data_IF_915920545820
#
_entry.id   IF_915920545820
#
_cell.length_a   1.000
_cell.length_b   1.000
_cell.length_c   1.000
_cell.angle_alpha   90.00
_cell.angle_beta   90.00
_cell.angle_gamma   90.00
#
_symmetry.space_group_name_H-M   'P 1'
#
loop_
_entity.id
_entity.type
_entity.pdbx_description
1 polymer ?
#
# COMPACT_ATOMS: atom_id res chain seq x y z
N UNK A 1 38.32 -0.48 49.70
CA UNK A 1 36.88 -0.44 49.94
C UNK A 1 36.61 0.35 49.27
N UNK A 2 35.49 -0.28 48.31
CA UNK A 2 34.07 -0.66 49.13
C UNK A 2 32.76 0.79 48.82
N UNK A 3 32.01 1.00 47.72
CA UNK A 3 30.15 1.28 47.73
C UNK A 3 30.52 1.61 46.46
N UNK A 4 30.55 1.18 45.45
CA UNK A 4 28.74 0.21 45.27
C UNK A 4 27.62 0.87 45.28
N UNK A 5 27.48 1.85 44.37
CA UNK A 5 26.12 2.76 44.12
C UNK A 5 25.27 2.19 43.01
N UNK A 6 24.61 0.92 42.89
CA UNK A 6 24.03 0.16 41.63
C UNK A 6 22.71 0.71 42.23
N UNK A 7 22.45 1.80 41.28
CA UNK A 7 20.84 1.95 41.32
C UNK A 7 20.20 0.92 40.26
N UNK A 8 19.49 -0.08 41.15
CA UNK A 8 18.38 -0.94 40.24
C UNK A 8 17.80 -0.17 39.94
N UNK A 9 17.35 -0.28 38.82
CA UNK A 9 16.03 0.45 38.09
C UNK A 9 15.19 -1.05 38.05
N UNK A 10 14.01 -1.04 38.57
CA UNK A 10 13.13 -2.31 38.66
C UNK A 10 12.34 -1.77 37.99
N UNK A 11 12.00 -1.81 36.55
CA UNK A 11 10.77 -1.91 35.50
C UNK A 11 9.82 -3.30 35.28
N UNK A 12 9.17 -3.74 36.18
CA UNK A 12 8.34 -4.75 35.92
C UNK A 12 7.17 -3.67 35.50
N UNK A 13 6.64 -4.36 33.96
CA UNK A 13 5.36 -4.12 33.67
C UNK A 13 5.15 -5.75 32.67
N UNK A 14 4.05 -6.65 33.86
CA UNK A 14 3.15 -6.92 33.60
C UNK A 14 2.87 -7.69 31.47
N UNK A 15 3.13 -9.01 31.61
CA UNK A 15 2.33 -9.44 30.39
C UNK A 15 0.74 -9.72 31.37
N UNK A 16 -0.58 -9.08 30.29
CA UNK A 16 -1.73 -9.82 30.50
C UNK A 16 -2.18 -8.57 30.47
N UNK A 17 -3.28 -8.37 29.40
CA UNK A 17 -4.15 -8.03 29.12
C UNK A 17 -4.82 -8.68 27.26
N UNK A 18 -5.61 -9.76 27.13
CA UNK A 18 -6.27 -9.70 25.99
C UNK A 18 -7.45 -9.30 26.16
N UNK A 19 -7.14 -8.25 25.34
CA UNK A 19 -8.59 -7.68 24.82
C UNK A 19 -9.14 -8.00 23.69
N UNK A 20 -10.38 -8.33 23.16
CA UNK A 20 -10.63 -9.09 21.84
C UNK A 20 -10.93 -7.50 20.79
N UNK A 21 -10.41 -8.42 19.45
CA UNK A 21 -10.81 -7.73 18.42
C UNK A 21 -11.95 -6.50 18.67
N UNK A 22 -11.81 -5.09 18.78
CA UNK A 22 -13.12 -4.31 18.52
C UNK A 22 -13.87 -4.96 17.07
N UNK A 23 -14.87 -5.81 16.64
CA UNK A 23 -16.08 -5.98 15.55
C UNK A 23 -16.60 -4.39 15.80
N UNK A 24 -16.81 -3.67 14.61
CA UNK A 24 -17.09 -2.48 14.36
C UNK A 24 -17.20 -2.54 12.69
N UNK A 25 -18.52 -3.22 13.08
CA UNK A 25 -18.92 -3.08 11.61
C UNK A 25 -18.92 -1.49 10.35
N UNK A 26 -18.65 -0.94 9.91
CA UNK A 26 -18.66 0.44 9.21
C UNK A 26 -20.17 0.62 8.68
N UNK A 27 -20.97 1.48 9.48
CA UNK A 27 -22.15 1.58 9.62
C UNK A 27 -21.92 2.68 7.88
N UNK A 28 -22.84 2.30 6.76
CA UNK A 28 -22.93 2.45 5.64
C UNK A 28 -23.17 4.31 5.75
N UNK A 29 -22.40 5.15 4.79
CA UNK A 29 -22.75 6.42 4.88
C UNK A 29 -23.73 6.77 3.42
N UNK A 30 -24.72 7.40 3.20
CA UNK A 30 -25.59 7.69 2.29
C UNK A 30 -24.89 8.12 0.87
N UNK A 31 -25.41 7.10 -0.47
CA UNK A 31 -24.63 7.12 -1.29
C UNK A 31 -25.50 9.09 -1.59
N UNK A 32 -24.35 9.90 -2.03
CA UNK A 32 -24.69 10.79 -2.91
C UNK A 32 -25.42 10.25 -4.55
N UNK A 33 -26.46 10.06 -4.88
CA UNK A 33 -27.58 10.37 -5.66
C UNK A 33 -26.28 11.35 -7.01
N UNK A 34 -26.83 10.87 -8.37
CA UNK A 34 -26.76 11.66 -9.73
C UNK A 34 -25.07 11.90 -10.14
N UNK A 35 -24.48 10.77 -10.85
CA UNK A 35 -25.07 11.24 -12.89
C UNK A 35 -25.12 9.82 -13.17
N UNK A 36 -26.24 9.63 -13.38
CA UNK A 36 -26.94 8.42 -14.25
C UNK A 36 -26.49 9.48 -16.13
N UNK A 37 -25.54 8.41 -16.43
CA UNK A 37 -25.39 8.12 -17.67
C UNK A 37 -26.07 7.09 -18.66
N UNK A 38 -27.55 6.34 -18.63
CA UNK A 38 -27.53 4.95 -18.90
C UNK A 38 -27.42 5.06 -20.36
N UNK A 39 -26.41 4.10 -20.25
CA UNK A 39 -26.09 3.27 -21.71
C UNK A 39 -26.48 1.98 -21.32
N UNK A 40 -27.71 1.51 -22.08
CA UNK A 40 -28.45 0.51 -22.13
C UNK A 40 -27.61 -1.09 -21.79
N UNK A 41 -28.31 -1.74 -20.88
CA UNK A 41 -28.52 -3.38 -21.51
C UNK A 41 -28.12 -3.91 -22.81
N UNK A 42 -27.11 -3.72 -23.79
CA UNK A 42 -27.34 -4.57 -24.63
C UNK A 42 -27.13 -5.97 -24.40
N UNK A 43 -28.47 -6.71 -24.19
CA UNK A 43 -28.26 -8.44 -24.42
C UNK A 43 -27.29 -9.21 -25.49
N UNK A 44 -26.32 -9.85 -25.18
CA UNK A 44 -25.20 -10.08 -26.09
C UNK A 44 -26.16 -10.37 -27.74
N UNK A 45 -25.49 -9.94 -28.48
CA UNK A 45 -26.03 -10.36 -30.14
C UNK A 45 -24.42 -11.55 -30.45
N UNK A 46 -25.17 -12.35 -30.71
CA UNK A 46 -24.48 -13.77 -30.96
C UNK A 46 -22.97 -13.17 -32.05
N UNK A 47 -21.80 -13.93 -31.96
CA UNK A 47 -20.55 -12.99 -32.78
C UNK A 47 -20.86 -13.20 -34.17
N UNK A 48 -20.48 -12.48 -34.89
CA UNK A 48 -20.30 -12.07 -36.15
C UNK A 48 -18.73 -13.20 -35.96
N UNK A 49 -19.07 -14.13 -37.24
CA UNK A 49 -17.62 -14.82 -37.42
C UNK A 49 -16.45 -14.41 -38.44
N UNK A 50 -15.30 -13.73 -37.70
CA UNK A 50 -14.13 -13.44 -38.05
C UNK A 50 -13.32 -13.00 -37.13
N UNK A 51 -11.50 -13.45 -37.08
CA UNK A 51 -10.99 -13.26 -38.19
C UNK A 51 -10.21 -14.81 -37.61
N UNK A 52 -9.65 -15.75 -38.90
CA UNK A 52 -8.88 -16.41 -38.37
C UNK A 52 -7.55 -16.46 -37.48
N UNK A 53 -7.89 -17.20 -36.53
CA UNK A 53 -6.49 -17.29 -35.07
C UNK A 53 -6.87 -16.39 -34.05
N UNK A 54 -8.13 -16.34 -33.94
CA UNK A 54 -8.58 -15.69 -32.58
C UNK A 54 -9.16 -16.55 -31.34
N UNK A 55 -8.90 -16.56 -30.28
CA UNK A 55 -9.78 -17.76 -29.28
C UNK A 55 -10.81 -16.96 -28.71
N UNK A 56 -11.93 -17.28 -28.65
CA UNK A 56 -12.90 -16.87 -27.53
C UNK A 56 -12.71 -17.59 -26.88
N UNK A 57 -12.74 -17.05 -25.19
CA UNK A 57 -13.69 -17.74 -24.26
C UNK A 57 -14.74 -17.81 -23.51
N UNK A 58 -15.38 -18.49 -24.26
CA UNK A 58 -17.08 -18.10 -23.52
C UNK A 58 -17.32 -18.65 -22.07
N UNK A 59 -18.31 -18.13 -21.05
CA UNK A 59 -18.39 -17.99 -19.76
C UNK A 59 -17.72 -17.89 -18.69
N UNK A 60 -16.49 -17.17 -19.04
CA UNK A 60 -15.76 -16.18 -18.31
C UNK A 60 -16.78 -15.92 -16.95
N UNK A 61 -16.33 -16.42 -15.58
CA UNK A 61 -17.82 -15.49 -14.43
C UNK A 61 -16.70 -14.35 -14.07
N UNK A 62 -18.20 -13.42 -13.80
CA UNK A 62 -18.29 -11.82 -13.25
C UNK A 62 -17.07 -11.91 -12.50
N UNK A 63 -16.14 -10.88 -12.09
CA UNK A 63 -15.19 -10.99 -11.06
C UNK A 63 -16.03 -10.66 -10.07
N UNK A 64 -16.29 -10.72 -9.03
CA UNK A 64 -17.43 -10.35 -7.68
C UNK A 64 -16.48 -9.01 -6.86
N UNK A 65 -16.95 -8.11 -6.81
CA UNK A 65 -16.44 -7.07 -5.94
C UNK A 65 -15.93 -7.50 -4.87
N UNK A 66 -16.65 -7.90 -4.02
CA UNK A 66 -15.64 -8.74 -2.75
C UNK A 66 -14.26 -9.41 -3.01
N UNK A 67 -14.19 -9.89 -3.99
CA UNK A 67 -12.64 -10.29 -4.02
C UNK A 67 -11.83 -9.26 -4.48
N UNK A 68 -12.26 -8.18 -5.26
CA UNK A 68 -11.13 -6.66 -5.12
C UNK A 68 -10.95 -6.10 -4.17
N UNK A 69 -12.09 -5.81 -3.00
CA UNK A 69 -12.15 -5.49 -1.82
C UNK A 69 -10.98 -6.02 -0.70
N UNK A 70 -11.39 -7.68 -0.92
CA UNK A 70 -10.45 -8.28 -0.03
C UNK A 70 -8.43 -8.60 -0.30
N UNK A 71 -8.42 -8.22 -1.92
CA UNK A 71 -7.49 -8.06 -2.66
C UNK A 71 -6.63 -6.88 -2.50
N UNK A 72 -7.31 -5.80 -2.19
CA UNK A 72 -6.89 -4.49 -2.09
C UNK A 72 -6.18 -4.57 -0.89
N UNK A 73 -6.00 -5.04 0.50
CA UNK A 73 -4.98 -5.48 1.11
C UNK A 73 -3.66 -5.86 1.20
N UNK A 74 -3.68 -6.52 0.07
CA UNK A 74 -2.15 -6.98 -0.50
C UNK A 74 -1.75 -6.31 -1.72
N UNK A 75 -2.70 -5.56 -2.32
CA UNK A 75 -1.85 -5.12 -3.71
C UNK A 75 -1.85 -3.69 -3.07
N UNK A 76 -1.98 -3.04 -2.00
CA UNK A 76 -1.14 -1.20 -1.51
C UNK A 76 -0.52 -1.91 -0.34
N UNK A 77 0.80 -2.38 -0.91
CA UNK A 77 1.70 -2.39 -0.17
C UNK A 77 2.83 -1.36 -0.18
N UNK A 78 3.06 -0.85 0.73
CA UNK A 78 3.88 0.23 0.86
C UNK A 78 5.67 -0.35 1.12
N UNK A 79 6.07 -0.20 -0.29
CA UNK A 79 7.60 -0.82 -1.00
C UNK A 79 8.75 0.44 -0.42
N UNK A 80 9.52 0.34 0.11
CA UNK A 80 10.88 0.92 -0.13
C UNK A 80 12.02 0.49 -0.30
N UNK A 81 12.86 1.10 -1.64
CA UNK A 81 14.45 0.19 -1.74
C UNK A 81 15.52 0.94 -1.72
N UNK A 82 16.40 0.92 -1.39
CA UNK A 82 17.93 1.34 -1.37
C UNK A 82 18.38 1.51 -2.76
N UNK A 83 19.04 2.65 -3.09
CA UNK A 83 19.22 3.27 -4.38
C UNK A 83 20.69 3.35 -4.59
N UNK A 84 21.17 3.98 -2.85
CA UNK A 84 22.49 4.30 -3.40
C UNK A 84 22.87 4.94 -1.81
N UNK A 85 24.42 4.43 -1.81
CA UNK A 85 24.62 5.14 -0.15
C UNK A 85 25.67 6.68 -0.79
N UNK A 86 25.73 7.59 -0.13
CA UNK A 86 26.52 8.35 -0.51
C UNK A 86 27.86 8.50 -0.34
N UNK A 87 28.88 8.85 -1.06
CA UNK A 87 30.61 8.43 -1.11
C UNK A 87 31.06 8.95 -0.24
N UNK A 88 30.57 10.08 1.04
CA UNK A 88 31.24 10.71 2.32
C UNK A 88 30.39 9.79 3.21
N UNK A 89 29.77 8.34 3.19
CA UNK A 89 29.12 7.48 4.01
C UNK A 89 28.18 8.08 5.11
N UNK A 90 27.70 9.49 4.82
CA UNK A 90 27.09 10.59 5.89
C UNK A 90 25.63 10.02 5.42
N UNK A 91 24.98 9.60 4.38
CA UNK A 91 23.83 9.27 4.12
C UNK A 91 23.30 8.36 3.13
N UNK A 92 22.31 7.82 3.20
CA UNK A 92 21.59 6.71 1.73
C UNK A 92 20.55 7.51 1.13
N UNK A 93 20.43 7.19 -0.23
CA UNK A 93 19.30 7.36 -0.65
C UNK A 93 18.17 6.20 -0.60
N UNK A 94 17.22 6.33 -0.61
CA UNK A 94 15.93 5.87 -0.53
C UNK A 94 14.88 5.98 -1.34
N UNK A 95 14.13 4.81 -2.66
CA UNK A 95 12.98 5.49 -3.11
C UNK A 95 12.10 4.55 -2.22
N UNK A 96 10.64 5.17 -1.82
CA UNK A 96 9.58 5.03 -1.14
C UNK A 96 7.87 5.05 -1.82
N UNK A 97 7.71 4.30 -2.22
CA UNK A 97 6.22 4.51 -2.65
C UNK A 97 4.99 4.16 -1.18
N UNK A 98 4.58 5.85 -1.68
CA UNK A 98 3.23 5.97 -0.77
C UNK A 98 2.07 6.30 -1.36
N UNK A 99 1.32 5.02 -1.54
CA UNK A 99 0.00 5.07 -2.69
C UNK A 99 0.59 5.10 -4.31
N UNK A 100 0.04 6.31 -4.91
CA UNK A 100 0.52 5.83 -6.12
C UNK A 100 1.72 5.74 -7.04
N UNK A 101 2.81 6.56 -6.47
CA UNK A 101 4.39 6.53 -6.68
C UNK A 101 5.17 6.39 -5.79
N UNK A 102 6.44 6.21 -6.26
CA UNK A 102 7.99 6.06 -5.71
C UNK A 102 8.30 7.39 -5.68
N UNK A 103 9.00 7.88 -4.31
CA UNK A 103 9.32 9.32 -4.30
C UNK A 103 10.73 8.80 -3.73
N UNK A 104 11.87 9.80 -3.86
CA UNK A 104 13.11 9.86 -3.56
C UNK A 104 13.40 10.50 -2.04
N UNK A 105 13.79 10.03 -1.04
CA UNK A 105 14.13 10.27 -0.14
C UNK A 105 15.54 10.41 0.37
N UNK A 106 16.23 11.10 0.82
CA UNK A 106 17.46 11.32 1.90
C UNK A 106 17.35 10.83 3.33
N UNK A 107 18.43 10.19 3.81
CA UNK A 107 18.52 9.58 5.29
C UNK A 107 20.18 10.00 5.51
N UNK A 108 20.20 11.31 6.53
CA UNK A 108 21.45 11.86 6.19
C UNK A 108 22.08 11.07 7.68
N UNK A 109 21.33 10.26 8.69
CA UNK A 109 22.15 9.76 9.77
C UNK A 109 21.03 8.05 9.77
N UNK A 110 22.01 7.44 10.58
CA UNK A 110 21.33 6.32 11.04
C UNK A 110 20.25 6.84 12.12
N UNK A 111 18.67 6.30 12.05
CA UNK A 111 17.65 6.11 12.59
C UNK A 111 16.99 7.92 12.19
N UNK A 112 17.74 8.52 11.43
CA UNK A 112 17.68 10.18 11.19
C UNK A 112 16.47 10.10 10.34
N UNK A 113 15.97 11.20 10.35
CA UNK A 113 14.15 11.61 9.43
C UNK A 113 14.73 11.79 7.98
N UNK A 114 14.20 10.96 7.44
CA UNK A 114 13.94 11.00 5.61
C UNK A 114 13.59 12.57 5.59
N UNK A 115 14.18 12.98 4.62
CA UNK A 115 14.16 14.19 3.69
C UNK A 115 13.45 13.70 2.37
N UNK A 116 11.99 14.38 1.86
CA UNK A 116 11.92 13.91 0.89
C UNK A 116 12.58 14.99 -0.33
N UNK A 117 12.82 14.55 -1.83
CA UNK A 117 13.41 15.45 -2.84
C UNK A 117 12.33 15.34 -3.86
N UNK A 118 11.73 14.72 -4.05
CA UNK A 118 10.31 14.86 -5.55
C UNK A 118 9.60 14.99 -4.69
N UNK A 119 8.03 15.35 -5.52
CA UNK A 119 7.10 15.76 -5.29
C UNK A 119 6.22 15.93 -5.91
N UNK A 120 6.60 15.10 -7.68
CA UNK A 120 5.86 15.25 -8.53
C UNK A 120 5.02 13.96 -8.63
N UNK A 121 3.75 13.46 -9.10
CA UNK A 121 2.31 12.96 -9.46
C UNK A 121 3.23 11.53 -10.26
N UNK A 122 4.34 11.55 -11.08
CA UNK A 122 4.66 10.70 -12.05
C UNK A 122 6.18 10.18 -11.13
N UNK A 123 5.97 8.89 -11.29
CA UNK A 123 7.19 8.04 -10.67
C UNK A 123 8.44 8.20 -11.54
N UNK A 124 9.41 8.50 -10.64
CA UNK A 124 11.43 8.64 -10.66
C UNK A 124 11.26 7.08 -10.87
N UNK A 125 11.93 6.05 -12.37
CA UNK A 125 12.52 5.10 -12.14
C UNK A 125 13.68 4.82 -12.29
N UNK A 126 14.25 6.36 -12.64
CA UNK A 126 15.71 5.45 -12.29
C UNK A 126 16.46 7.08 -11.46
N UNK A 127 17.45 7.34 -11.07
CA UNK A 127 18.60 8.14 -10.34
C UNK A 127 20.13 8.40 -11.12
#
# INVERSE_FOLDING_TARGET
MRAALLLFVVVSLACGETAPCPTAAPEAPPAPAGDETPAEPTAPEAPTPEPEGTVFLDGTPEVPASLRERLAQYQELRSASLLGIADDGNGVLVATRFAETAQLHFVGSPLGARRQLTYADEPITSA
#
